data_IF_575312998548
#
_entry.id   IF_575312998548
#
_cell.length_a   1.000
_cell.length_b   1.000
_cell.length_c   1.000
_cell.angle_alpha   90.00
_cell.angle_beta   90.00
_cell.angle_gamma   90.00
#
_symmetry.space_group_name_H-M   'P 1'
#
loop_
_entity.id
_entity.type
_entity.pdbx_description
1 polymer ?
#
# COMPACT_ATOMS: atom_id res chain seq x y z
N UNK A 1 -24.13 -0.44 12.08
CA UNK A 1 -24.20 -0.53 10.87
C UNK A 1 -22.68 -2.14 10.83
N UNK A 2 -23.27 -3.01 10.51
CA UNK A 2 -22.68 -3.89 10.24
C UNK A 2 -21.38 -3.91 9.17
N UNK A 3 -20.17 -3.39 9.75
CA UNK A 3 -19.61 -3.44 8.33
C UNK A 3 -19.20 -5.14 8.47
N UNK A 4 -19.37 -5.20 6.86
CA UNK A 4 -19.13 -6.78 6.76
C UNK A 4 -17.41 -6.91 6.36
N UNK A 5 -17.02 -7.58 7.29
CA UNK A 5 -15.28 -8.38 7.63
C UNK A 5 -14.88 -8.88 6.42
N UNK A 6 -15.32 -8.49 5.17
CA UNK A 6 -14.82 -8.83 3.92
C UNK A 6 -13.24 -7.97 3.18
N UNK A 7 -12.56 -8.43 3.18
CA UNK A 7 -11.06 -7.61 2.83
C UNK A 7 -11.58 -7.28 1.58
N UNK A 8 -11.61 -5.91 0.43
CA UNK A 8 -12.12 -5.33 -0.28
C UNK A 8 -10.93 -5.83 -1.43
N UNK A 9 -10.69 -6.71 -2.54
CA UNK A 9 -9.36 -7.20 -3.47
C UNK A 9 -9.09 -6.10 -4.25
N UNK A 10 -8.26 -5.91 -4.22
CA UNK A 10 -7.31 -4.73 -5.27
C UNK A 10 -6.64 -5.56 -6.19
N UNK A 11 -6.43 -6.21 -7.29
CA UNK A 11 -5.86 -7.18 -7.86
C UNK A 11 -5.05 -8.29 -7.06
N UNK A 12 -5.68 -8.81 -6.95
CA UNK A 12 -6.08 -9.98 -6.14
C UNK A 12 -5.20 -10.09 -4.40
N UNK A 13 -4.87 -8.32 -4.02
CA UNK A 13 -4.37 -7.93 -2.64
C UNK A 13 -5.15 -7.45 -2.02
N UNK A 14 -5.32 -8.01 -0.98
CA UNK A 14 -6.33 -7.00 -0.20
C UNK A 14 -5.52 -6.46 1.26
N UNK A 15 -5.81 -5.33 1.45
CA UNK A 15 -5.23 -4.52 2.27
C UNK A 15 -5.60 -5.25 3.74
N UNK A 16 -4.45 -5.38 4.91
CA UNK A 16 -5.05 -5.79 6.30
C UNK A 16 -3.83 -4.87 7.02
N UNK A 17 -4.80 -4.77 8.26
CA UNK A 17 -4.37 -4.43 9.58
C UNK A 17 -3.70 -5.01 10.51
N UNK A 18 -2.95 -5.06 11.52
CA UNK A 18 -2.03 -6.14 12.20
C UNK A 18 -1.43 -5.23 13.50
N UNK A 19 -1.63 -5.22 14.12
CA UNK A 19 -1.11 -4.40 15.37
C UNK A 19 -0.47 -2.69 15.24
N UNK A 20 -1.78 -2.18 14.15
CA UNK A 20 -1.11 -0.56 13.91
C UNK A 20 -0.83 -0.93 12.68
N UNK A 21 -0.14 -1.81 12.20
CA UNK A 21 0.77 -1.83 11.06
C UNK A 21 -0.01 -1.88 9.95
N UNK A 22 -0.42 -1.54 8.60
CA UNK A 22 -0.57 -2.64 7.52
C UNK A 22 0.22 -3.68 6.61
N UNK A 23 -0.42 -4.93 5.82
CA UNK A 23 -0.18 -5.29 5.21
C UNK A 23 -0.87 -5.78 4.03
N UNK A 24 -0.30 -6.88 3.32
CA UNK A 24 -1.01 -7.25 2.22
C UNK A 24 -1.32 -9.09 1.98
N UNK A 25 -1.98 -9.74 2.37
CA UNK A 25 -2.97 -10.71 2.29
C UNK A 25 -3.50 -10.94 0.68
N UNK A 26 -3.16 -12.49 0.00
CA UNK A 26 -4.07 -13.10 -1.15
C UNK A 26 -5.33 -13.16 -0.63
N UNK A 27 -6.03 -13.53 -1.55
CA UNK A 27 -7.77 -14.58 -1.95
C UNK A 27 -7.55 -15.93 -0.93
N UNK A 28 -6.41 -15.92 -0.83
CA UNK A 28 -6.38 -17.69 0.36
C UNK A 28 -5.89 -16.97 1.52
N UNK A 29 -5.98 -15.94 2.03
CA UNK A 29 -5.76 -15.15 3.70
C UNK A 29 -4.61 -15.05 3.96
N UNK A 30 -3.28 -16.09 3.04
CA UNK A 30 -1.89 -15.37 3.33
C UNK A 30 -1.36 -14.67 3.44
N UNK A 31 -0.36 -14.17 4.31
CA UNK A 31 0.12 -12.59 4.38
C UNK A 31 0.97 -13.08 2.96
N UNK A 32 1.21 -12.08 2.06
CA UNK A 32 2.07 -11.42 0.64
C UNK A 32 3.12 -10.29 0.75
N UNK A 33 2.33 -9.76 1.84
CA UNK A 33 3.60 -8.65 1.74
C UNK A 33 2.91 -8.24 3.54
N UNK A 34 4.60 -8.19 4.76
CA UNK A 34 4.06 -7.99 5.86
C UNK A 34 3.47 -7.00 6.50
N UNK A 35 2.73 -7.11 7.56
CA UNK A 35 2.17 -5.89 8.03
C UNK A 35 3.55 -5.03 8.72
N UNK A 36 4.58 -4.06 7.77
CA UNK A 36 5.27 -3.29 8.62
C UNK A 36 4.81 -1.65 8.22
N UNK A 37 4.14 -1.23 7.72
CA UNK A 37 3.78 -0.38 7.01
C UNK A 37 2.85 1.03 7.84
N UNK A 38 2.97 2.19 8.38
CA UNK A 38 1.95 2.86 9.05
C UNK A 38 0.98 3.04 8.80
N UNK A 39 0.52 3.60 7.55
CA UNK A 39 -0.27 3.44 6.46
C UNK A 39 -0.16 3.01 4.94
N UNK A 40 -0.75 1.86 4.57
CA UNK A 40 -0.74 2.13 2.58
C UNK A 40 -2.34 2.04 2.47
N UNK A 41 -2.13 2.31 0.58
CA UNK A 41 -3.12 2.08 0.22
C UNK A 41 -3.36 0.82 -0.11
N UNK A 42 -5.00 0.35 -0.96
CA UNK A 42 -5.24 -0.77 -2.15
C UNK A 42 -4.61 -0.27 -3.46
N UNK A 43 -4.36 -1.68 -3.88
CA UNK A 43 -3.75 -1.84 -4.91
C UNK A 43 -4.38 -0.69 -6.25
N UNK A 44 -3.80 0.43 -6.62
CA UNK A 44 -4.20 0.40 -7.90
C UNK A 44 -3.33 0.70 -9.27
N UNK A 45 -3.55 -0.13 -10.13
CA UNK A 45 -2.42 0.36 -11.41
C UNK A 45 -1.27 -0.72 -11.27
N UNK A 46 -1.13 -1.81 -10.41
CA UNK A 46 -0.18 -2.90 -10.02
C UNK A 46 0.56 -2.04 -8.70
N UNK A 47 0.25 -1.24 -8.26
CA UNK A 47 1.26 0.00 -7.60
C UNK A 47 0.30 0.00 -6.30
N UNK A 48 0.86 0.33 -4.84
CA UNK A 48 0.41 1.07 -3.85
C UNK A 48 1.03 1.83 -3.11
N UNK A 49 0.50 2.60 -2.74
CA UNK A 49 0.99 3.66 -1.72
C UNK A 49 1.51 3.27 -0.58
N UNK A 50 2.36 3.23 0.31
CA UNK A 50 2.74 3.13 1.61
C UNK A 50 3.58 4.05 2.27
N UNK A 51 3.72 4.40 3.48
CA UNK A 51 4.28 4.93 4.41
C UNK A 51 5.27 4.30 5.77
N UNK A 52 5.90 4.71 6.00
CA UNK A 52 7.09 4.09 7.09
C UNK A 52 7.60 5.10 7.56
N UNK A 53 7.47 5.29 8.95
CA UNK A 53 7.75 6.90 9.49
C UNK A 53 7.18 8.13 9.17
N UNK A 54 6.62 8.42 8.59
CA UNK A 54 6.00 9.64 7.61
C UNK A 54 6.66 9.66 6.45
N UNK A 55 7.56 8.90 6.12
CA UNK A 55 8.04 8.46 4.42
C UNK A 55 7.07 7.83 3.76
N UNK A 56 7.20 8.16 2.55
CA UNK A 56 6.33 7.77 1.56
C UNK A 56 6.90 6.69 0.04
N UNK A 57 6.30 6.29 -0.20
CA UNK A 57 6.64 5.00 -1.58
C UNK A 57 5.47 4.20 -2.23
N UNK A 58 6.11 3.90 -3.22
CA UNK A 58 5.11 3.14 -4.14
C UNK A 58 5.75 1.56 -4.12
N UNK A 59 5.11 0.53 -3.94
CA UNK A 59 5.48 -0.96 -4.16
C UNK A 59 4.49 -1.79 -4.97
N UNK A 60 4.87 -2.65 -5.77
CA UNK A 60 4.87 -3.61 -6.14
C UNK A 60 4.11 -4.39 -5.70
N UNK A 61 3.43 -5.77 -6.43
CA UNK A 61 2.59 -6.90 -5.52
C UNK A 61 3.34 -7.59 -5.18
N UNK A 62 4.81 -7.84 -5.42
CA UNK A 62 5.51 -8.35 -4.64
C UNK A 62 6.62 -7.88 -3.91
N UNK A 63 5.78 -6.76 -3.54
CA UNK A 63 6.49 -5.54 -2.23
C UNK A 63 7.66 -4.85 -2.01
N UNK A 64 8.23 -4.86 -3.68
CA UNK A 64 9.30 -4.42 -4.09
C UNK A 64 8.79 -3.07 -4.14
N UNK A 65 9.70 -2.41 -3.34
CA UNK A 65 9.78 -0.62 -4.04
C UNK A 65 10.19 -0.58 -5.30
N UNK A 66 8.81 0.29 -5.51
CA UNK A 66 9.01 1.20 -7.45
C UNK A 66 9.72 2.39 -7.12
N UNK A 67 9.53 3.09 -6.08
CA UNK A 67 9.15 4.52 -5.17
C UNK A 67 9.97 4.26 -4.32
N UNK A 68 11.10 4.45 -3.86
CA UNK A 68 11.52 4.13 -2.41
C UNK A 68 11.17 5.24 -1.72
N UNK A 69 10.80 4.41 -0.11
CA UNK A 69 10.18 5.12 1.16
C UNK A 69 11.12 6.12 1.57
N UNK A 70 11.31 7.27 1.28
CA UNK A 70 11.68 7.83 1.58
C UNK A 70 11.83 9.43 1.46
N UNK A 71 10.51 10.06 0.55
CA UNK A 71 10.48 11.36 0.34
C UNK A 71 8.87 11.66 1.36
N UNK A 72 8.99 12.55 1.96
CA UNK A 72 8.24 13.98 2.49
C UNK A 72 6.72 13.44 2.19
N UNK A 73 6.63 13.48 1.00
CA UNK A 73 5.02 13.91 0.01
C UNK A 73 5.38 13.21 -1.34
N UNK A 74 4.13 12.78 -1.79
CA UNK A 74 4.06 12.32 -3.50
C UNK A 74 2.60 12.59 -3.73
N UNK A 75 2.79 13.71 -5.28
CA UNK A 75 1.83 14.19 -5.33
C UNK A 75 1.47 13.58 -7.25
N UNK A 76 0.47 13.17 -7.28
CA UNK A 76 -0.12 12.31 -8.68
C UNK A 76 -0.29 13.39 -9.30
N UNK A 77 -0.16 13.46 -10.40
CA UNK A 77 -0.78 14.60 -11.53
C UNK A 77 -1.65 13.58 -12.29
N UNK A 78 -2.42 14.37 -13.42
CA UNK A 78 -3.52 13.47 -14.03
C UNK A 78 -2.85 12.98 -15.40
N UNK A 79 -1.61 13.24 -16.04
CA UNK A 79 -1.31 12.32 -16.70
C UNK A 79 -0.22 11.20 -16.14
N UNK A 80 -0.10 11.14 -14.48
CA UNK A 80 0.71 10.13 -14.57
C UNK A 80 2.27 10.47 -14.01
N UNK A 81 2.54 11.60 -13.84
CA UNK A 81 3.58 12.56 -13.10
C UNK A 81 3.79 12.47 -11.68
N UNK A 82 5.03 11.52 -11.05
CA UNK A 82 4.86 11.86 -9.65
C UNK A 82 5.79 13.16 -9.44
N UNK A 83 5.11 13.47 -8.46
CA UNK A 83 6.42 14.69 -7.80
C UNK A 83 6.38 14.70 -6.29
N UNK A 84 7.98 14.88 -6.13
CA UNK A 84 7.81 14.13 -5.02
C UNK A 84 9.04 15.73 -4.12
N UNK A 85 8.63 15.98 -2.96
CA UNK A 85 9.73 16.57 -1.96
C UNK A 85 10.40 15.48 -0.79
N UNK A 86 11.81 16.05 -0.58
CA UNK A 86 12.54 15.79 0.06
C UNK A 86 12.75 16.24 2.15
#
# INVERSE_FOLDING_TARGET
MKKTKYPFFTNDLALFEESGKYGFINKKGRIKIPAIYDKALPFVNELAYVEIDGKVGYINKKGEEIIPIKYKQLWFESDGIIRFAE
#
